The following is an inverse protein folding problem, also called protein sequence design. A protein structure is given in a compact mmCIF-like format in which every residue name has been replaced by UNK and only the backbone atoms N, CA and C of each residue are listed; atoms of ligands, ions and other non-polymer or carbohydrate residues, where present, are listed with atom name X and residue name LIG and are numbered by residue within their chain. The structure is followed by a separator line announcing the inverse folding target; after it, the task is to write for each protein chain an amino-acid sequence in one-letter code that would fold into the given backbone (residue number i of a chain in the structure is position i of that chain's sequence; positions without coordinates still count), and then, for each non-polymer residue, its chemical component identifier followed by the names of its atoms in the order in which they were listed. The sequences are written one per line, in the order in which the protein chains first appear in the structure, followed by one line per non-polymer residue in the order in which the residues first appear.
data_IF_679324295300
#
_entry.id   IF_679324295300
#
_cell.length_a   1.000
_cell.length_b   1.000
_cell.length_c   1.000
_cell.angle_alpha   90.00
_cell.angle_beta   90.00
_cell.angle_gamma   90.00
#
_symmetry.space_group_name_H-M   'P 1'
#
loop_
_entity.id
_entity.type
_entity.pdbx_description
1 polymer ?
#
# COMPACT_ATOMS: atom_id res chain seq x y z
N UNK A 1 18.26 -61.40 -5.27
CA UNK A 1 16.86 -61.03 -5.19
C UNK A 1 17.21 -59.81 -3.81
N UNK A 2 18.58 -58.69 -3.55
CA UNK A 2 18.71 -58.01 -2.56
C UNK A 2 19.10 -56.71 -3.49
N UNK A 3 18.81 -56.57 -4.56
CA UNK A 3 18.68 -54.80 -5.17
C UNK A 3 17.60 -54.43 -5.24
N UNK A 4 16.75 -55.11 -5.13
CA UNK A 4 15.30 -54.65 -5.64
C UNK A 4 14.45 -53.34 -4.15
N UNK A 5 15.70 -54.23 -2.61
CA UNK A 5 14.40 -53.55 -1.61
C UNK A 5 15.51 -52.35 -1.24
N UNK A 6 16.66 -51.95 -1.79
CA UNK A 6 17.57 -51.03 -1.43
C UNK A 6 17.11 -49.89 -2.36
N UNK A 7 16.41 -49.90 -3.42
CA UNK A 7 15.53 -49.33 -4.54
C UNK A 7 14.49 -48.50 -4.09
N UNK A 8 13.74 -49.48 -3.49
CA UNK A 8 12.67 -48.99 -2.86
C UNK A 8 12.40 -47.74 -1.32
N UNK A 9 13.72 -48.10 -0.60
CA UNK A 9 13.90 -47.35 0.65
C UNK A 9 14.56 -46.23 0.25
N UNK A 10 14.92 -45.36 -0.79
CA UNK A 10 15.06 -44.32 -1.28
C UNK A 10 14.26 -43.39 -1.49
N UNK A 11 13.00 -44.27 -2.18
CA UNK A 11 11.83 -43.42 -2.97
C UNK A 11 10.84 -42.30 -1.40
N UNK A 12 10.83 -42.82 -0.16
CA UNK A 12 10.29 -42.70 0.33
C UNK A 12 10.84 -41.67 1.26
N UNK A 13 12.04 -41.30 0.91
CA UNK A 13 13.02 -39.95 2.02
C UNK A 13 12.55 -38.73 0.76
N UNK A 14 11.88 -38.93 -0.54
CA UNK A 14 12.43 -37.94 -1.14
C UNK A 14 11.29 -36.63 -0.99
N UNK A 15 9.95 -36.85 -0.40
CA UNK A 15 8.62 -35.89 -0.47
C UNK A 15 8.79 -34.97 0.64
N UNK A 16 9.42 -34.11 1.23
CA UNK A 16 9.37 -32.96 1.62
C UNK A 16 8.62 -31.83 0.92
N UNK A 17 7.25 -32.22 1.50
CA UNK A 17 6.27 -30.92 1.02
C UNK A 17 6.33 -29.92 1.68
N UNK A 18 7.22 -28.84 1.04
CA UNK A 18 6.63 -27.77 1.98
C UNK A 18 5.40 -26.76 1.52
N UNK A 19 4.78 -27.22 2.39
CA UNK A 19 3.76 -26.56 2.97
C UNK A 19 3.90 -25.32 2.63
N UNK A 20 3.84 -24.09 1.55
CA UNK A 20 4.22 -22.91 1.45
C UNK A 20 2.68 -22.03 2.81
N UNK A 21 2.42 -21.73 4.11
CA UNK A 21 1.36 -21.43 4.33
C UNK A 21 0.89 -20.10 3.68
N UNK A 22 0.22 -19.99 2.85
CA UNK A 22 -0.85 -18.77 1.91
C UNK A 22 -0.64 -18.08 3.33
N UNK A 23 -0.19 -16.77 3.75
CA UNK A 23 -1.07 -16.22 4.54
C UNK A 23 -1.69 -15.03 3.46
N UNK A 24 -3.19 -14.59 4.05
CA UNK A 24 -3.88 -14.03 3.44
C UNK A 24 -4.09 -12.81 4.25
N UNK A 25 -3.57 -11.45 3.48
CA UNK A 25 -3.69 -10.34 3.86
C UNK A 25 -5.09 -9.46 3.59
N UNK A 26 -5.87 -9.59 4.67
CA UNK A 26 -6.69 -8.81 4.58
C UNK A 26 -6.64 -7.42 4.26
N UNK A 27 -6.90 -6.70 3.02
CA UNK A 27 -6.80 -5.28 2.54
C UNK A 27 -8.42 -4.39 2.74
N UNK A 28 -8.55 -3.66 3.86
CA UNK A 28 -9.77 -2.63 3.78
C UNK A 28 -9.24 -1.32 3.42
N UNK A 29 -10.07 -1.10 2.45
CA UNK A 29 -10.12 0.50 1.87
C UNK A 29 -10.57 1.09 3.31
N UNK A 30 -9.97 2.03 3.16
CA UNK A 30 -10.64 3.26 4.71
C UNK A 30 -10.58 4.61 3.74
N UNK A 31 -10.82 5.87 3.99
CA UNK A 31 -11.37 6.83 3.63
C UNK A 31 -12.12 6.99 2.18
N UNK A 32 -13.49 5.89 2.21
CA UNK A 32 -14.44 5.77 0.83
C UNK A 32 -15.36 6.87 0.98
N UNK A 33 -15.62 7.88 1.76
CA UNK A 33 -16.55 9.19 1.67
C UNK A 33 -15.94 10.59 1.72
N UNK A 34 -14.50 10.62 1.07
CA UNK A 34 -13.42 11.39 0.97
C UNK A 34 -12.85 10.98 -0.43
N UNK A 35 -13.20 12.65 -1.32
CA UNK A 35 -12.14 12.15 -2.44
C UNK A 35 -10.53 12.21 -2.01
N UNK A 36 -9.86 11.05 -2.12
CA UNK A 36 -8.18 11.17 -1.98
C UNK A 36 -7.48 11.04 -3.47
N UNK A 37 -7.91 11.74 -4.55
CA UNK A 37 -7.08 11.71 -5.90
C UNK A 37 -5.89 11.98 -5.51
N UNK A 38 -4.92 10.42 -6.45
CA UNK A 38 -3.43 10.50 -6.20
C UNK A 38 -2.70 10.77 -5.15
N UNK A 39 -2.94 9.81 -4.31
CA UNK A 39 -2.04 10.15 -2.92
C UNK A 39 -1.12 9.67 -2.97
N UNK A 40 0.68 10.91 -2.62
CA UNK A 40 1.72 10.61 -2.99
C UNK A 40 1.93 10.22 -1.42
N UNK A 41 1.54 10.53 0.01
CA UNK A 41 2.42 10.40 1.14
C UNK A 41 1.83 10.23 2.29
N UNK A 42 1.76 9.60 3.41
CA UNK A 42 1.51 9.36 4.22
C UNK A 42 2.39 9.68 5.83
N UNK A 43 1.89 11.06 6.28
CA UNK A 43 3.31 11.24 7.34
C UNK A 43 2.78 12.00 8.82
N UNK A 44 3.31 10.49 9.37
CA UNK A 44 2.65 10.66 11.42
C UNK A 44 3.20 12.05 11.54
N UNK A 45 2.60 12.84 12.58
CA UNK A 45 3.11 14.20 12.72
C UNK A 45 3.83 14.30 14.27
N UNK A 46 5.00 14.37 14.33
CA UNK A 46 6.07 13.74 15.96
C UNK A 46 5.30 14.99 16.63
N UNK A 47 4.47 15.39 16.77
CA UNK A 47 4.08 16.05 17.97
C UNK A 47 3.79 15.61 19.18
N UNK A 48 3.27 14.53 19.09
CA UNK A 48 2.62 13.95 20.52
C UNK A 48 1.18 13.53 20.06
N UNK A 49 0.23 14.27 18.95
CA UNK A 49 -0.91 14.37 18.84
C UNK A 49 -1.57 12.87 17.92
N UNK A 50 -0.41 11.85 17.82
CA UNK A 50 -1.08 10.96 16.98
C UNK A 50 -1.62 10.93 15.45
N UNK A 51 -1.67 12.39 15.07
CA UNK A 51 -2.53 12.78 13.85
C UNK A 51 -1.33 12.73 12.62
N UNK A 52 -1.85 12.19 11.61
CA UNK A 52 -1.25 12.43 10.53
C UNK A 52 -1.84 13.28 9.16
N UNK A 53 -0.53 13.14 7.77
CA UNK A 53 -0.92 14.48 6.94
C UNK A 53 -0.67 13.18 5.74
N UNK A 54 -2.40 13.42 4.96
CA UNK A 54 -2.27 12.83 3.69
C UNK A 54 -1.93 14.02 2.63
N UNK A 55 -0.57 13.79 2.47
CA UNK A 55 -0.25 14.65 0.73
C UNK A 55 -0.67 13.94 -0.31
N UNK A 56 -1.93 14.89 -1.42
CA UNK A 56 -2.54 14.71 -2.78
C UNK A 56 -1.85 15.34 -3.67
N UNK A 57 -1.63 14.88 -4.31
CA UNK A 57 -1.53 15.67 -5.99
C UNK A 57 -2.36 16.68 -6.56
N UNK A 58 -1.65 17.79 -6.47
CA UNK A 58 -2.26 19.38 -6.88
C UNK A 58 -1.92 19.63 -5.74
N UNK A 59 -1.40 19.88 -4.85
CA UNK A 59 -0.98 20.87 -3.49
C UNK A 59 -1.97 20.75 -2.91
N UNK A 60 -2.56 19.60 -2.22
CA UNK A 60 -3.52 19.48 -1.27
C UNK A 60 -3.02 18.69 -0.45
N UNK A 61 -3.13 18.95 1.17
CA UNK A 61 -2.76 18.30 2.11
C UNK A 61 -3.69 18.51 3.42
N UNK A 62 -4.47 16.98 3.48
CA UNK A 62 -5.40 16.91 4.56
C UNK A 62 -4.43 16.42 5.82
N UNK A 63 -5.28 16.84 7.25
CA UNK A 63 -5.15 16.46 8.52
C UNK A 63 -6.20 14.93 8.66
N UNK A 64 -5.17 13.96 9.00
CA UNK A 64 -5.98 12.60 9.52
C UNK A 64 -5.98 12.35 10.75
N UNK A 65 -6.68 12.77 11.36
CA UNK A 65 -7.20 12.01 13.08
C UNK A 65 -6.38 11.27 13.42
N UNK A 66 -5.46 10.92 14.77
CA UNK A 66 -5.76 9.54 15.20
C UNK A 66 -6.30 8.41 14.97
N UNK A 67 -7.64 8.88 15.44
CA UNK A 67 -9.04 7.55 15.45
C UNK A 67 -9.50 8.58 14.13
N UNK A 68 -9.14 7.12 12.98
CA UNK A 68 -10.14 7.66 11.95
C UNK A 68 -11.48 7.74 11.59
N UNK A 69 -12.13 8.88 11.78
CA UNK A 69 -13.24 9.70 11.69
C UNK A 69 -13.30 10.79 10.39
N UNK A 70 -14.03 10.30 9.39
CA UNK A 70 -13.90 10.71 7.97
C UNK A 70 -14.56 12.29 8.47
N UNK A 71 -16.00 12.48 9.03
CA UNK A 71 -15.83 14.21 9.18
C UNK A 71 -14.91 14.66 10.03
N UNK A 72 -14.02 14.33 10.42
CA UNK A 72 -13.05 15.14 11.28
C UNK A 72 -11.57 15.53 10.61
N UNK A 73 -11.66 14.80 9.24
CA UNK A 73 -10.66 15.18 8.34
C UNK A 73 -11.10 16.60 8.05
N UNK A 74 -9.40 17.15 7.39
CA UNK A 74 -10.04 18.60 7.33
C UNK A 74 -8.81 18.74 6.34
N UNK A 75 -8.89 19.88 5.33
CA UNK A 75 -7.85 20.38 4.68
C UNK A 75 -6.40 21.27 5.70
N UNK A 76 -5.89 20.71 5.35
CA UNK A 76 -4.76 22.08 6.01
C UNK A 76 -4.50 22.63 4.82
N UNK A 77 -3.65 22.81 3.81
CA UNK A 77 -3.58 23.67 2.64
C UNK A 77 -4.15 22.53 1.49
N UNK A 78 -4.87 23.74 0.67
CA UNK A 78 -5.24 23.97 -0.33
C UNK A 78 -4.41 24.69 -1.69
N UNK A 79 -3.73 24.26 -2.61
CA UNK A 79 -3.57 25.10 -3.35
C UNK A 79 -4.66 25.19 -4.83
N UNK A 80 -4.59 26.21 -5.69
CA UNK A 80 -5.88 26.07 -6.93
C UNK A 80 -4.93 24.97 -8.13
N UNK A 81 -5.86 23.90 -7.95
CA UNK A 81 -5.29 23.08 -8.60
C UNK A 81 -5.59 22.89 -10.15
N UNK A 82 -5.89 24.18 -10.66
CA UNK A 82 -6.34 24.37 -12.25
C UNK A 82 -5.59 24.34 -13.11
N UNK A 83 -3.80 24.24 -12.55
CA UNK A 83 -2.47 23.85 -13.80
C UNK A 83 -1.88 22.68 -13.31
N UNK A 84 -1.92 22.01 -11.88
CA UNK A 84 -0.68 21.82 -11.47
C UNK A 84 -1.56 19.49 -11.34
N UNK A 85 -3.05 19.76 -11.61
CA UNK A 85 -2.72 18.05 -11.77
C UNK A 85 -2.59 17.53 -13.34
N UNK A 86 -3.35 18.85 -14.33
CA UNK A 86 -3.22 18.52 -15.92
C UNK A 86 -2.03 18.81 -16.15
N UNK A 87 -0.94 18.16 -15.80
CA UNK A 87 0.03 17.55 -16.99
C UNK A 87 0.58 16.41 -16.78
N UNK A 88 -0.36 15.63 -17.07
CA UNK A 88 0.34 14.06 -17.88
C UNK A 88 1.91 14.03 -18.06
N UNK A 89 2.88 13.54 -16.80
CA UNK A 89 3.76 12.50 -17.22
C UNK A 89 4.41 11.78 -18.46
N UNK A 90 4.13 13.23 -19.75
CA UNK A 90 4.55 12.19 -20.89
C UNK A 90 5.86 12.82 -21.04
N UNK A 91 6.55 13.92 -19.85
CA UNK A 91 7.99 14.01 -20.46
C UNK A 91 8.83 12.57 -19.90
N UNK A 92 8.52 12.22 -19.31
CA UNK A 92 9.29 11.12 -18.66
C UNK A 92 9.34 9.45 -18.84
N UNK A 93 8.10 9.34 -20.08
CA UNK A 93 7.58 8.22 -20.33
C UNK A 93 7.94 8.02 -21.80
N UNK A 94 8.25 9.79 -23.07
CA UNK A 94 8.26 9.91 -24.16
C UNK A 94 10.29 9.57 -24.42
N UNK A 95 10.66 9.95 -23.40
CA UNK A 95 12.16 9.82 -23.67
C UNK A 95 12.90 10.57 -24.98
N UNK A 96 12.42 11.90 -25.22
CA UNK A 96 12.71 12.71 -25.82
C UNK A 96 13.69 13.79 -25.57
#
# INVERSE_FOLDING_TARGET
MNHYIFSILISIFGFGICFAKSEKISIQQKLSQIETPKPISWIVVPDGSGRSLLVLQGGKVLIIPSILDESRIKPLLELSSEDMIVKDFEEGLLGL
#
